data_IF_354314833663
#
_entry.id   IF_354314833663
#
_cell.length_a   1.000
_cell.length_b   1.000
_cell.length_c   1.000
_cell.angle_alpha   90.00
_cell.angle_beta   90.00
_cell.angle_gamma   90.00
#
_symmetry.space_group_name_H-M   'P 1'
#
loop_
_entity.id
_entity.type
_entity.pdbx_description
1 polymer ?
#
# COMPACT_ATOMS: atom_id res chain seq x y z
N UNK A 1 -3.85 -14.43 23.71
CA UNK A 1 -3.57 -13.85 24.64
C UNK A 1 -2.27 -13.01 24.75
N UNK A 2 -1.98 -12.20 24.62
CA UNK A 2 -0.86 -11.30 24.60
C UNK A 2 -0.35 -11.12 26.13
N UNK A 3 0.59 -11.55 26.52
CA UNK A 3 0.62 -11.01 27.93
C UNK A 3 2.19 -10.77 28.01
N UNK A 4 2.17 -9.36 29.06
CA UNK A 4 3.50 -9.19 29.61
C UNK A 4 3.93 -7.67 28.18
N UNK A 5 3.31 -7.39 27.78
CA UNK A 5 3.58 -6.35 26.34
C UNK A 5 3.80 -4.74 26.90
N UNK A 6 4.67 -4.01 26.21
CA UNK A 6 4.16 -2.66 26.39
C UNK A 6 3.21 -2.21 25.44
N UNK A 7 2.30 -1.80 25.24
CA UNK A 7 1.26 -1.44 24.18
C UNK A 7 1.38 -0.18 23.94
N UNK A 8 1.35 0.19 22.36
CA UNK A 8 1.16 1.62 22.16
C UNK A 8 -0.33 1.35 21.19
N UNK A 9 -1.74 2.00 21.79
CA UNK A 9 -2.92 1.57 21.80
C UNK A 9 -2.81 2.18 19.90
N UNK A 10 -2.28 3.02 19.53
CA UNK A 10 -2.60 4.14 18.49
C UNK A 10 -3.24 5.17 18.80
N UNK A 11 -3.66 5.62 20.06
CA UNK A 11 -4.49 6.87 20.49
C UNK A 11 -3.40 7.47 20.68
N UNK A 12 -2.42 7.05 21.25
CA UNK A 12 -1.26 7.85 21.62
C UNK A 12 -0.83 7.62 23.31
N UNK A 13 -1.57 6.73 23.56
CA UNK A 13 -1.01 5.81 24.86
C UNK A 13 -0.39 4.39 24.97
N UNK A 14 0.51 4.90 25.75
CA UNK A 14 1.67 3.65 26.23
C UNK A 14 0.85 3.05 27.44
N UNK A 15 0.94 1.65 27.61
CA UNK A 15 0.67 0.86 28.59
C UNK A 15 1.66 -0.06 28.85
N UNK A 16 2.49 -0.16 30.00
CA UNK A 16 3.60 -1.01 30.47
C UNK A 16 3.10 -2.38 30.87
N UNK A 17 3.70 -4.19 30.80
CA UNK A 17 3.46 -4.90 31.14
C UNK A 17 1.98 -4.88 31.13
N UNK A 18 1.10 -4.51 29.85
CA UNK A 18 -0.08 -4.51 29.99
C UNK A 18 -0.50 -6.35 28.75
N UNK A 19 -1.60 -6.90 29.25
CA UNK A 19 -2.39 -7.39 28.20
C UNK A 19 -3.21 -7.14 27.18
N UNK A 20 -3.25 -8.23 25.89
CA UNK A 20 -4.20 -7.97 24.82
C UNK A 20 -4.81 -8.84 24.81
N UNK A 21 -6.26 -8.95 24.58
CA UNK A 21 -7.01 -10.03 24.61
C UNK A 21 -7.80 -9.80 23.13
N UNK A 22 -7.23 -10.95 22.45
CA UNK A 22 -7.77 -11.07 20.70
C UNK A 22 -8.89 -12.42 20.79
N UNK A 23 -9.95 -12.04 19.85
CA UNK A 23 -10.91 -13.10 19.39
C UNK A 23 -11.41 -12.95 17.95
N UNK A 24 -11.19 -14.05 17.23
CA UNK A 24 -11.83 -14.18 16.60
C UNK A 24 -11.68 -13.11 15.08
N UNK A 25 -9.86 -12.92 15.40
CA UNK A 25 -8.98 -11.86 14.60
C UNK A 25 -9.70 -10.20 15.40
N UNK A 26 -10.24 -10.20 16.23
CA UNK A 26 -10.60 -9.10 16.81
C UNK A 26 -10.03 -9.00 18.23
N UNK A 27 -9.46 -7.62 18.64
CA UNK A 27 -8.83 -7.31 19.72
C UNK A 27 -10.24 -6.62 20.82
N UNK A 28 -10.56 -7.95 21.58
CA UNK A 28 -11.80 -7.48 22.50
C UNK A 28 -11.55 -6.52 24.04
N UNK A 29 -10.31 -6.89 24.33
CA UNK A 29 -9.62 -5.70 25.49
C UNK A 29 -8.09 -6.45 25.61
N UNK A 30 -8.36 -5.12 26.41
CA UNK A 30 -6.83 -4.32 26.68
C UNK A 30 -6.86 -3.83 28.34
N UNK A 31 -5.67 -3.90 28.77
CA UNK A 31 -5.56 -3.92 29.94
C UNK A 31 -4.11 -4.67 31.20
N UNK A 32 -4.51 -4.55 32.01
CA UNK A 32 -3.63 -5.39 32.72
C UNK A 32 -4.03 -7.04 33.73
N UNK A 33 -3.41 -8.32 33.49
CA UNK A 33 -4.07 -9.08 34.46
C UNK A 33 -5.49 -9.61 33.92
N UNK A 34 -5.34 -9.57 32.53
CA UNK A 34 -6.82 -10.20 31.76
C UNK A 34 -7.23 -11.78 32.20
N UNK A 35 -8.10 -12.36 31.69
CA UNK A 35 -8.34 -13.44 32.08
C UNK A 35 -8.04 -14.30 31.15
N UNK A 36 -7.20 -15.56 31.48
CA UNK A 36 -7.28 -16.69 29.74
C UNK A 36 -8.53 -17.31 29.67
N UNK A 37 -9.17 -17.45 30.48
CA UNK A 37 -9.77 -18.73 30.11
C UNK A 37 -9.49 -19.88 29.21
N UNK A 38 -9.87 -19.84 27.97
CA UNK A 38 -9.67 -20.81 26.83
C UNK A 38 -8.36 -20.04 25.99
N UNK A 39 -8.25 -18.87 25.71
CA UNK A 39 -7.12 -18.66 25.14
C UNK A 39 -5.67 -19.04 25.29
N UNK A 40 -4.97 -19.40 23.42
CA UNK A 40 -3.40 -19.38 23.88
C UNK A 40 -2.98 -18.25 24.12
N UNK A 41 -1.95 -18.38 24.99
CA UNK A 41 -1.15 -17.47 25.91
C UNK A 41 0.30 -17.30 24.71
N UNK A 42 0.50 -15.97 24.79
CA UNK A 42 2.00 -15.49 24.30
C UNK A 42 2.79 -14.87 24.95
N UNK A 43 3.44 -14.94 25.87
CA UNK A 43 4.37 -13.98 26.50
C UNK A 43 5.12 -12.97 25.89
N UNK A 44 4.83 -12.02 25.63
CA UNK A 44 5.54 -10.39 24.86
C UNK A 44 6.70 -10.55 25.60
N UNK A 45 6.94 -10.79 26.94
CA UNK A 45 8.50 -10.98 27.63
C UNK A 45 8.92 -9.13 27.38
N UNK A 46 8.14 -8.40 27.59
CA UNK A 46 8.59 -6.76 27.65
C UNK A 46 8.13 -5.78 25.89
N UNK A 47 8.19 -6.91 25.49
CA UNK A 47 8.23 -6.40 24.11
C UNK A 47 6.88 -5.81 23.27
N UNK A 48 7.07 -4.93 22.13
CA UNK A 48 6.21 -3.77 22.03
C UNK A 48 4.83 -4.63 21.20
N UNK A 49 3.67 -4.13 21.55
CA UNK A 49 2.55 -4.29 20.85
C UNK A 49 2.09 -3.04 19.78
N UNK A 50 2.18 -3.18 19.13
CA UNK A 50 2.02 -1.82 18.31
C UNK A 50 0.87 -2.20 17.19
N UNK A 51 -0.63 -0.99 17.39
CA UNK A 51 -1.37 -1.13 15.52
C UNK A 51 -0.21 -1.77 14.32
N UNK A 52 -0.73 -2.51 13.29
CA UNK A 52 0.48 -2.62 12.28
C UNK A 52 0.36 -1.51 11.54
N UNK A 53 1.85 -1.81 10.96
CA UNK A 53 2.60 -0.24 10.06
C UNK A 53 1.43 -0.70 8.82
N UNK A 54 1.02 0.73 7.99
CA UNK A 54 0.55 1.12 7.21
C UNK A 54 1.52 1.31 6.31
N UNK A 55 1.84 1.16 4.99
CA UNK A 55 2.91 1.70 3.90
C UNK A 55 2.00 2.09 3.19
N UNK A 56 1.83 3.38 2.85
CA UNK A 56 0.97 4.34 1.91
C UNK A 56 1.51 4.46 0.41
N UNK A 57 2.33 3.88 0.00
CA UNK A 57 3.35 4.20 -1.16
C UNK A 57 4.30 2.72 -1.58
N UNK A 58 3.40 1.54 -1.93
CA UNK A 58 4.24 0.77 -2.05
C UNK A 58 4.19 0.49 -3.84
N UNK A 59 5.16 -0.70 -4.16
CA UNK A 59 5.06 -1.24 -5.69
C UNK A 59 5.34 -2.31 -5.75
N UNK A 60 4.62 -3.37 -4.24
CA UNK A 60 4.83 -4.49 -3.61
C UNK A 60 3.99 -5.29 -4.80
N UNK A 61 4.03 -6.79 -5.45
CA UNK A 61 3.11 -7.40 -6.82
C UNK A 61 2.91 -6.53 -7.84
N UNK A 62 3.62 -5.44 -8.17
CA UNK A 62 3.57 -4.57 -9.52
C UNK A 62 5.16 -4.54 -10.45
N UNK A 63 6.09 -4.46 -9.45
CA UNK A 63 7.23 -5.16 -9.48
C UNK A 63 7.78 -6.28 -8.97
N UNK A 64 7.15 -7.42 -8.77
CA UNK A 64 7.53 -8.47 -8.20
C UNK A 64 8.99 -8.57 -8.46
N UNK A 65 9.33 -9.62 -7.21
CA UNK A 65 10.70 -10.53 -7.33
C UNK A 65 10.43 -12.12 -7.82
N UNK A 66 11.32 -12.28 -8.54
CA UNK A 66 12.56 -11.51 -8.85
C UNK A 66 12.16 -10.53 -10.23
N UNK A 67 13.25 -9.60 -10.48
CA UNK A 67 12.64 -8.38 -11.49
C UNK A 67 13.27 -8.82 -12.50
N UNK A 68 12.66 -9.58 -13.20
CA UNK A 68 12.24 -10.06 -14.46
C UNK A 68 11.72 -9.35 -15.37
N UNK A 69 12.01 -9.83 -16.91
CA UNK A 69 10.71 -8.75 -17.54
C UNK A 69 9.10 -9.00 -17.51
N UNK A 70 8.50 -10.30 -17.18
CA UNK A 70 7.38 -10.81 -16.71
C UNK A 70 6.88 -10.41 -15.72
N UNK A 71 7.24 -9.82 -14.76
CA UNK A 71 6.76 -8.88 -13.65
C UNK A 71 7.22 -7.46 -13.64
N UNK A 72 7.30 -7.13 -14.57
CA UNK A 72 7.56 -5.42 -14.69
C UNK A 72 6.10 -4.60 -14.98
N UNK A 73 5.25 -5.12 -14.49
CA UNK A 73 3.45 -4.30 -14.86
C UNK A 73 3.24 -3.22 -13.91
N UNK A 74 4.85 -2.60 -13.85
CA UNK A 74 4.34 -1.37 -12.83
C UNK A 74 4.05 0.11 -13.41
N UNK A 75 4.26 0.53 -14.68
CA UNK A 75 4.22 1.07 -15.54
C UNK A 75 3.09 1.20 -16.95
N UNK A 76 1.90 1.78 -17.24
CA UNK A 76 1.83 1.70 -18.56
C UNK A 76 2.04 2.75 -19.37
N UNK A 77 3.57 2.73 -19.94
CA UNK A 77 4.28 4.08 -20.53
C UNK A 77 3.74 4.51 -21.94
N UNK A 78 2.88 4.22 -22.15
CA UNK A 78 2.23 4.42 -23.91
C UNK A 78 1.59 5.43 -24.11
N UNK A 79 1.16 6.40 -22.92
CA UNK A 79 0.73 7.65 -22.60
C UNK A 79 1.03 8.69 -21.53
N UNK A 80 1.01 9.76 -21.35
CA UNK A 80 1.36 10.37 -20.59
C UNK A 80 0.10 10.83 -19.50
N UNK A 81 -1.23 10.27 -19.91
CA UNK A 81 -1.98 10.12 -18.94
C UNK A 81 -2.61 8.92 -19.24
N UNK A 82 -2.88 7.91 -18.22
CA UNK A 82 -3.32 7.09 -18.27
C UNK A 82 -4.11 6.38 -17.13
N UNK A 83 -5.00 7.76 -16.94
CA UNK A 83 -6.23 7.32 -15.48
C UNK A 83 -6.76 6.16 -15.60
N UNK A 84 -7.32 5.66 -16.53
CA UNK A 84 -7.97 4.27 -16.78
C UNK A 84 -7.54 3.05 -16.50
N UNK A 85 -6.14 2.78 -16.12
CA UNK A 85 -5.19 2.30 -15.51
C UNK A 85 -5.67 1.51 -14.05
N UNK A 86 -5.66 0.67 -14.03
CA UNK A 86 -5.88 0.21 -12.70
C UNK A 86 -4.52 -1.05 -11.70
N UNK A 87 -3.70 -0.36 -11.21
CA UNK A 87 -2.70 -1.36 -10.36
C UNK A 87 -3.10 -2.82 -9.83
N UNK A 88 -4.32 -2.75 -9.73
CA UNK A 88 -4.62 -4.50 -8.89
C UNK A 88 -4.83 -4.86 -10.08
N UNK A 89 -4.69 -4.95 -11.46
CA UNK A 89 -4.89 -5.51 -12.41
C UNK A 89 -3.36 -6.20 -12.65
N UNK A 90 -2.36 -6.06 -12.67
CA UNK A 90 -0.87 -5.98 -12.14
C UNK A 90 0.06 -6.90 -10.82
N UNK A 91 -1.36 -6.52 -10.01
CA UNK A 91 -0.85 -7.02 -8.47
C UNK A 91 -0.53 -9.40 -8.33
N UNK A 92 0.87 -9.09 -8.63
CA UNK A 92 1.37 -10.76 -8.44
C UNK A 92 1.01 -11.07 -6.80
N UNK A 93 0.20 -11.60 -6.23
CA UNK A 93 0.16 -11.73 -4.50
C UNK A 93 1.23 -12.65 -4.11
N UNK A 94 1.65 -13.58 -4.85
CA UNK A 94 2.28 -14.39 -4.22
C UNK A 94 4.07 -13.70 -4.34
N UNK A 95 3.90 -12.50 -4.45
CA UNK A 95 5.64 -11.91 -4.89
C UNK A 95 6.26 -11.91 -3.30
N UNK A 96 6.95 -12.46 -3.21
CA UNK A 96 7.87 -12.57 -1.88
C UNK A 96 7.98 -11.84 -1.12
N UNK A 97 7.95 -10.47 -1.01
CA UNK A 97 8.12 -9.12 -0.76
C UNK A 97 7.22 -8.81 -0.15
N UNK A 98 5.55 -9.11 -0.06
CA UNK A 98 4.57 -9.17 0.84
C UNK A 98 4.68 -10.08 2.21
N UNK A 99 5.33 -10.92 2.15
CA UNK A 99 5.60 -11.92 3.04
C UNK A 99 6.83 -10.86 4.24
N UNK A 100 7.84 -10.53 3.49
CA UNK A 100 9.29 -9.94 3.86
C UNK A 100 8.38 -8.84 4.85
N UNK A 101 7.32 -7.81 3.81
CA UNK A 101 6.85 -6.51 4.41
C UNK A 101 6.32 -7.29 5.64
N UNK A 102 5.40 -8.06 5.41
CA UNK A 102 4.28 -8.96 6.90
C UNK A 102 5.47 -9.15 8.05
N UNK A 103 6.33 -9.62 7.57
CA UNK A 103 7.85 -10.05 8.56
C UNK A 103 8.26 -8.40 9.43
N UNK A 104 8.42 -7.79 9.06
CA UNK A 104 8.29 -6.16 9.52
C UNK A 104 7.84 -5.63 9.93
N UNK A 105 6.33 -6.26 9.86
CA UNK A 105 4.87 -5.14 10.84
C UNK A 105 4.33 -4.65 9.55
N UNK A 106 4.17 -4.45 8.33
CA UNK A 106 3.70 -3.88 7.87
C UNK A 106 2.76 -4.54 7.21
N UNK A 107 1.29 -4.55 7.73
CA UNK A 107 -0.29 -5.39 7.62
C UNK A 107 -1.10 -4.81 6.67
N UNK A 108 -1.01 -3.23 6.20
CA UNK A 108 -1.93 -2.41 4.76
C UNK A 108 -1.09 -2.00 4.10
N UNK A 109 -1.10 -1.95 3.08
CA UNK A 109 -0.31 -1.33 1.86
C UNK A 109 -0.90 -1.00 1.00
N UNK A 110 -0.54 0.50 0.48
CA UNK A 110 -1.57 0.92 -0.60
C UNK A 110 -0.56 0.69 -1.88
N UNK A 111 -0.62 -0.21 -2.89
CA UNK A 111 -0.26 -0.58 -4.25
C UNK A 111 -0.43 0.55 -5.51
N UNK A 112 0.29 1.38 -5.75
CA UNK A 112 0.36 2.43 -6.57
C UNK A 112 1.16 1.62 -7.96
N UNK A 113 0.84 2.27 -8.97
CA UNK A 113 1.55 2.70 -10.00
C UNK A 113 2.67 3.04 -10.21
N UNK A 114 3.87 3.22 -10.46
CA UNK A 114 5.00 3.64 -10.52
C UNK A 114 5.12 4.95 -11.38
N UNK A 115 6.10 6.05 -11.03
CA UNK A 115 5.88 7.35 -11.40
C UNK A 115 6.35 7.67 -13.02
N UNK A 116 6.69 6.93 -14.13
CA UNK A 116 6.93 7.06 -15.09
C UNK A 116 5.83 8.33 -15.81
N UNK A 117 4.54 8.09 -15.79
CA UNK A 117 3.24 9.07 -16.26
C UNK A 117 3.30 10.19 -15.56
N UNK A 118 2.35 11.33 -15.82
CA UNK A 118 2.22 12.47 -15.59
C UNK A 118 0.94 11.78 -14.77
N UNK A 119 -0.05 11.17 -14.93
CA UNK A 119 -1.18 10.53 -14.55
C UNK A 119 -0.88 9.15 -14.43
N UNK A 120 -0.70 8.31 -13.61
CA UNK A 120 -0.03 6.80 -14.32
C UNK A 120 -1.19 5.32 -14.04
N UNK A 121 -2.34 6.02 -12.73
CA UNK A 121 -3.73 5.20 -13.34
C UNK A 121 -4.02 4.94 -11.45
N UNK A 122 -5.11 4.37 -11.29
CA UNK A 122 -5.52 4.10 -9.30
C UNK A 122 -4.80 2.93 -8.68
N UNK A 123 -4.35 3.42 -7.92
CA UNK A 123 -3.87 2.30 -6.90
C UNK A 123 -4.87 1.30 -5.92
N UNK A 124 -4.23 0.38 -5.56
CA UNK A 124 -5.21 -0.18 -4.54
C UNK A 124 -5.01 -0.64 -3.30
N UNK A 125 -5.55 -0.15 -2.33
CA UNK A 125 -5.27 -0.63 -1.08
C UNK A 125 -5.59 -1.59 -0.55
N UNK A 126 -4.59 -3.00 0.05
CA UNK A 126 -4.45 -4.12 0.25
C UNK A 126 -3.87 -4.54 1.81
N UNK A 127 -4.95 -4.82 2.30
CA UNK A 127 -4.39 -5.98 3.76
C UNK A 127 -2.85 -7.22 3.34
N UNK A 128 -2.16 -6.63 4.09
CA UNK A 128 -1.17 -7.78 3.90
C UNK A 128 -0.94 -8.89 4.31
N UNK A 129 -2.27 -9.77 3.97
CA UNK A 129 -2.21 -10.85 3.91
C UNK A 129 -2.09 -12.70 3.40
N UNK A 130 -1.35 -13.45 3.47
CA UNK A 130 -1.42 -14.66 2.33
C UNK A 130 -2.79 -14.74 1.47
N UNK A 131 -2.66 -14.75 -0.02
CA UNK A 131 -3.79 -14.60 -0.52
C UNK A 131 -2.90 -15.44 -1.96
N UNK A 132 -4.38 -16.15 -2.57
CA UNK A 132 -4.02 -16.21 -3.96
C UNK A 132 -4.81 -15.59 -5.23
N UNK A 133 -5.08 -14.42 -4.54
CA UNK A 133 -5.57 -13.42 -5.44
C UNK A 133 -5.69 -11.88 -4.42
N UNK A 134 -5.88 -10.97 -5.48
CA UNK A 134 -5.68 -9.56 -5.43
C UNK A 134 -7.19 -9.19 -4.70
N UNK A 135 -8.11 -9.51 -4.98
CA UNK A 135 -9.45 -9.24 -4.97
C UNK A 135 -9.34 -10.07 -3.26
N UNK A 136 -8.68 -11.39 -2.94
CA UNK A 136 -9.18 -11.65 -0.99
C UNK A 136 -7.79 -10.87 -0.47
N UNK A 137 -7.19 -10.33 -0.79
CA UNK A 137 -6.52 -8.48 -0.28
C UNK A 137 -6.92 -7.69 -0.04
N UNK A 138 -7.97 -7.63 -0.61
CA UNK A 138 -8.82 -5.83 -0.82
C UNK A 138 -8.73 -5.57 0.55
N UNK A 139 -8.85 -4.65 0.83
CA UNK A 139 -9.03 -3.51 2.14
C UNK A 139 -10.67 -3.05 2.29
N UNK A 140 -11.32 -3.69 2.73
CA UNK A 140 -12.68 -3.66 2.70
C UNK A 140 -12.78 -1.81 2.29
N UNK A 141 -13.94 -1.41 2.18
CA UNK A 141 -13.92 0.08 2.04
C UNK A 141 -13.16 1.51 1.97
N UNK A 142 -11.93 0.54 1.44
CA UNK A 142 -11.04 1.78 0.85
C UNK A 142 -10.96 2.19 -0.46
N UNK A 143 -10.71 3.68 0.00
CA UNK A 143 -10.88 4.69 -1.32
C UNK A 143 -9.63 4.14 -2.61
N UNK A 144 -9.69 4.31 -3.06
CA UNK A 144 -8.86 4.61 -4.41
C UNK A 144 -7.70 5.94 -4.39
N UNK A 145 -6.98 5.94 -4.26
CA UNK A 145 -5.34 6.63 -4.88
C UNK A 145 -5.42 6.65 -6.15
N UNK A 146 -5.04 7.90 -6.58
CA UNK A 146 -5.11 8.45 -8.34
C UNK A 146 -3.19 8.79 -8.22
N UNK A 147 -2.36 7.89 -9.10
CA UNK A 147 -1.25 8.07 -9.45
C UNK A 147 -0.66 9.14 -9.84
N UNK A 148 0.13 10.05 -9.73
CA UNK A 148 0.38 11.07 -10.27
C UNK A 148 1.98 11.31 -10.02
N UNK A 149 2.55 11.99 -11.11
CA UNK A 149 4.41 12.05 -10.69
C UNK A 149 4.48 13.39 -11.41
N UNK A 150 4.86 14.58 -10.81
CA UNK A 150 4.95 16.03 -10.86
C UNK A 150 6.74 16.43 -11.31
N UNK A 151 7.17 15.57 -11.35
CA UNK A 151 8.31 15.70 -11.30
C UNK A 151 9.41 15.70 -12.35
N UNK A 152 10.52 14.97 -12.09
CA UNK A 152 11.71 14.53 -13.19
C UNK A 152 11.36 13.44 -14.24
N UNK A 153 10.94 12.47 -13.28
CA UNK A 153 10.74 10.56 -14.27
C UNK A 153 9.52 11.32 -15.50
N UNK A 154 8.55 11.37 -15.19
CA UNK A 154 7.74 11.98 -16.65
C UNK A 154 8.32 12.88 -17.54
N UNK A 155 9.42 13.63 -17.34
CA UNK A 155 10.11 14.80 -18.14
C UNK A 155 11.35 13.78 -18.69
N UNK A 156 11.53 12.84 -18.44
CA UNK A 156 12.90 12.10 -18.37
C UNK A 156 12.00 10.78 -19.63
N UNK A 157 11.17 9.62 -18.96
CA UNK A 157 10.39 8.99 -19.85
C UNK A 157 9.50 9.76 -21.46
N UNK A 158 9.16 10.86 -21.27
CA UNK A 158 8.30 11.28 -22.27
C UNK A 158 9.42 11.99 -23.05
N UNK A 159 10.27 12.75 -22.48
CA UNK A 159 11.70 13.71 -23.17
C UNK A 159 12.46 12.82 -24.12
N UNK A 160 12.64 11.58 -23.82
CA UNK A 160 13.77 10.66 -24.38
C UNK A 160 13.08 10.11 -25.54
N UNK A 161 11.78 10.38 -25.49
CA UNK A 161 10.61 9.92 -27.17
C UNK A 161 10.50 11.17 -27.76
N UNK A 162 11.50 12.16 -27.24
CA UNK A 162 10.74 13.50 -28.16
C UNK A 162 9.21 13.67 -28.11
N UNK A 163 8.28 13.25 -27.06
CA UNK A 163 7.22 13.32 -26.51
C UNK A 163 6.89 14.03 -25.42
N UNK A 164 5.88 15.24 -25.32
CA UNK A 164 5.43 15.82 -23.71
C UNK A 164 5.02 14.79 -23.15
N UNK A 165 5.53 15.50 -21.49
CA UNK A 165 6.21 16.58 -20.94
C UNK A 165 8.12 16.01 -21.22
N UNK A 166 8.57 17.31 -21.86
CA UNK A 166 9.76 16.84 -21.50
C UNK A 166 10.40 17.96 -20.29
N UNK A 167 9.44 18.55 -19.92
CA UNK A 167 9.88 19.76 -19.24
C UNK A 167 8.95 20.10 -17.87
N UNK A 168 9.42 20.66 -17.01
CA UNK A 168 7.87 20.87 -15.90
C UNK A 168 7.21 21.85 -16.45
N UNK A 169 7.24 22.64 -16.67
CA UNK A 169 6.22 23.74 -17.33
C UNK A 169 5.45 22.85 -18.60
N UNK A 170 5.89 21.55 -19.32
CA UNK A 170 5.15 20.52 -20.27
C UNK A 170 4.91 19.44 -18.63
N UNK A 171 5.10 19.21 -18.09
CA UNK A 171 4.23 18.77 -16.68
C UNK A 171 3.05 19.49 -16.46
N UNK A 172 3.31 20.69 -15.71
CA UNK A 172 1.77 21.58 -15.88
C UNK A 172 0.85 21.58 -16.37
N UNK A 173 1.38 21.68 -17.78
CA UNK A 173 0.08 21.89 -19.03
C UNK A 173 -0.40 20.59 -18.98
N UNK A 174 0.28 19.33 -19.55
CA UNK A 174 -0.18 17.61 -19.21
C UNK A 174 -1.33 17.76 -18.14
N UNK A 175 -1.08 18.30 -16.95
CA UNK A 175 -1.93 18.26 -15.69
C UNK A 175 -3.39 18.88 -16.57
N UNK A 176 -3.23 20.16 -16.25
CA UNK A 176 -4.42 21.22 -16.89
C UNK A 176 -5.19 20.82 -17.99
N UNK A 177 -4.20 20.28 -19.01
CA UNK A 177 -4.71 19.76 -19.93
C UNK A 177 -5.99 18.38 -19.70
N UNK A 178 -5.69 17.39 -18.86
CA UNK A 178 -5.89 16.05 -18.67
C UNK A 178 -7.43 16.83 -17.14
N UNK A 179 -7.11 17.21 -16.41
CA UNK A 179 -8.42 17.93 -15.86
C UNK A 179 -9.48 19.11 -16.58
N UNK A 180 -8.73 19.32 -17.46
CA UNK A 180 -10.39 19.83 -18.35
C UNK A 180 -10.41 19.53 -19.13
N UNK A 181 -10.35 18.13 -19.43
CA UNK A 181 -10.82 16.84 -20.53
C UNK A 181 -11.85 16.29 -19.88
N UNK A 182 -11.56 16.52 -18.58
CA UNK A 182 -12.11 14.86 -17.67
C UNK A 182 -13.33 16.22 -16.89
N UNK A 183 -13.62 17.51 -17.06
CA UNK A 183 -14.43 18.15 -16.53
C UNK A 183 -15.35 18.36 -17.62
N UNK A 184 -14.80 18.39 -19.53
CA UNK A 184 -15.24 18.62 -19.89
C UNK A 184 -15.99 16.94 -20.60
N UNK A 185 -15.80 16.46 -19.90
CA UNK A 185 -16.75 14.56 -19.98
C UNK A 185 -18.15 14.40 -19.18
N UNK A 186 -17.86 15.30 -18.02
CA UNK A 186 -19.13 15.79 -17.35
C UNK A 186 -20.14 16.07 -17.85
#
# INVERSE_FOLDING_TARGET
LIRNATVLDGTGRRLDGADVLIRDGKIVDGGTALPQGDATTIDAKGRWVTPGLIDVHSHLGVYASPGVNATQDGNEMTDPVTAGVWAEHSVWPQDPGFATALAGGVTTIQILPGSGNLIGGRGVTLRNVPATTYQAMKFPGALQGLKMACGENPKRVYGERNQAPSTRMGNVAGYRQAFADATDYQ
#
